data_IF_323591995027
#
_entry.id   IF_323591995027
#
_cell.length_a   1.000
_cell.length_b   1.000
_cell.length_c   1.000
_cell.angle_alpha   90.00
_cell.angle_beta   90.00
_cell.angle_gamma   90.00
#
_symmetry.space_group_name_H-M   'P 1'
#
loop_
_entity.id
_entity.type
_entity.pdbx_description
1 polymer ?
#
# COMPACT_ATOMS: atom_id res chain seq x y z
N UNK A 1 -26.98 19.29 13.86
CA UNK A 1 -27.24 17.67 14.00
C UNK A 1 -25.56 17.22 13.69
N UNK A 2 -25.30 16.63 12.42
CA UNK A 2 -23.51 16.57 11.86
C UNK A 2 -22.32 16.78 12.73
N UNK A 3 -21.91 18.43 13.32
CA UNK A 3 -20.99 18.79 13.69
C UNK A 3 -20.70 18.10 15.28
N UNK A 4 -21.82 18.23 15.70
CA UNK A 4 -21.97 17.24 17.31
C UNK A 4 -21.97 15.78 16.80
N UNK A 5 -22.37 15.21 16.06
CA UNK A 5 -21.99 13.67 15.86
C UNK A 5 -20.22 13.54 15.83
N UNK A 6 -19.51 14.13 14.90
CA UNK A 6 -17.90 14.37 14.69
C UNK A 6 -17.65 14.62 15.66
N UNK A 7 -17.90 16.03 16.60
CA UNK A 7 -16.97 15.98 18.05
C UNK A 7 -17.37 14.75 19.05
N UNK A 8 -18.24 14.13 18.89
CA UNK A 8 -18.44 13.12 20.00
C UNK A 8 -17.39 12.11 19.39
N UNK A 9 -16.63 11.76 18.40
CA UNK A 9 -15.93 11.07 17.75
C UNK A 9 -14.71 11.44 18.08
N UNK A 10 -14.49 12.28 17.86
CA UNK A 10 -13.17 12.94 18.66
C UNK A 10 -12.16 12.62 20.10
N UNK A 11 -13.51 12.08 20.93
CA UNK A 11 -12.98 12.29 22.36
C UNK A 11 -12.80 10.63 22.82
N UNK A 12 -13.33 9.93 21.49
CA UNK A 12 -13.43 8.19 22.20
C UNK A 12 -11.91 8.07 21.41
N UNK A 13 -11.32 7.10 22.61
CA UNK A 13 -10.55 6.24 22.32
C UNK A 13 -10.21 5.79 21.27
N UNK A 14 -9.39 6.04 19.75
CA UNK A 14 -9.30 4.98 19.07
C UNK A 14 -9.20 4.04 19.01
N UNK A 15 -9.82 2.51 19.40
CA UNK A 15 -9.43 1.53 19.47
C UNK A 15 -8.43 1.01 18.11
N UNK A 16 -7.45 0.89 18.44
CA UNK A 16 -6.21 0.61 17.25
C UNK A 16 -6.82 -0.89 17.47
N UNK A 17 -6.72 -1.77 16.12
CA UNK A 17 -6.52 -3.15 15.96
C UNK A 17 -5.45 -3.85 16.59
N UNK A 18 -5.72 -4.71 17.35
CA UNK A 18 -4.44 -6.07 17.55
C UNK A 18 -4.21 -6.25 16.58
N UNK A 19 -2.77 -6.26 17.10
CA UNK A 19 -1.52 -6.84 16.34
C UNK A 19 -2.21 -8.34 16.09
N UNK A 20 -2.87 -9.50 16.91
CA UNK A 20 -3.40 -10.13 15.79
C UNK A 20 -4.49 -10.35 14.71
N UNK A 21 -5.39 -9.57 14.68
CA UNK A 21 -5.93 -8.73 14.23
C UNK A 21 -5.61 -8.47 12.28
N UNK A 22 -4.36 -7.25 12.49
CA UNK A 22 -3.36 -7.52 11.74
C UNK A 22 -2.77 -8.82 10.85
N UNK A 23 -2.34 -9.32 11.49
CA UNK A 23 -1.71 -10.80 11.14
C UNK A 23 -2.95 -11.41 10.25
N UNK A 24 -3.93 -11.97 11.11
CA UNK A 24 -4.75 -12.72 10.51
C UNK A 24 -5.53 -11.81 9.03
N UNK A 25 -5.74 -10.36 8.80
CA UNK A 25 -5.92 -9.92 8.17
C UNK A 25 -5.23 -9.88 6.79
N UNK A 26 -3.94 -9.43 7.13
CA UNK A 26 -2.68 -9.70 6.13
C UNK A 26 -2.52 -11.08 5.70
N UNK A 27 -3.00 -11.65 6.45
CA UNK A 27 -2.29 -13.51 5.65
C UNK A 27 -3.82 -13.74 4.80
N UNK A 28 -5.06 -13.17 5.16
CA UNK A 28 -6.09 -13.10 4.35
C UNK A 28 -6.04 -12.41 2.63
N UNK A 29 -5.46 -11.38 3.23
CA UNK A 29 -5.23 -10.61 1.80
C UNK A 29 -4.28 -10.87 0.79
N UNK A 30 -2.97 -11.74 1.44
CA UNK A 30 -1.90 -12.18 0.84
C UNK A 30 -2.35 -13.44 0.27
N UNK A 31 -3.22 -14.44 1.13
CA UNK A 31 -3.96 -15.70 0.66
C UNK A 31 -4.73 -15.55 -0.96
N UNK A 32 -5.46 -14.10 -0.81
CA UNK A 32 -6.51 -13.87 -1.95
C UNK A 32 -5.78 -13.49 -2.96
N UNK A 33 -4.77 -12.68 -2.94
CA UNK A 33 -3.89 -12.04 -4.10
C UNK A 33 -3.07 -13.45 -4.91
N UNK A 34 -2.61 -14.46 -4.27
CA UNK A 34 -2.17 -15.14 -4.45
C UNK A 34 -3.15 -16.37 -5.18
N UNK A 35 -4.15 -16.90 -4.65
CA UNK A 35 -5.27 -17.92 -5.54
C UNK A 35 -5.86 -17.01 -6.28
N UNK A 36 -6.13 -15.70 -6.53
CA UNK A 36 -6.70 -15.41 -7.41
C UNK A 36 -5.66 -14.98 -8.59
N UNK A 37 -4.90 -14.92 -8.37
CA UNK A 37 -3.77 -14.39 -9.20
C UNK A 37 -3.82 -15.80 -10.33
N UNK A 38 -3.07 -17.13 -9.28
CA UNK A 38 -3.09 -17.99 -9.96
C UNK A 38 -4.65 -18.49 -11.26
N UNK A 39 -5.54 -18.55 -10.43
CA UNK A 39 -6.53 -18.34 -11.23
C UNK A 39 -6.99 -17.79 -12.66
N UNK A 40 -6.30 -16.09 -12.39
CA UNK A 40 -6.64 -15.59 -13.26
C UNK A 40 -5.70 -15.89 -14.59
N UNK A 41 -4.70 -16.88 -14.18
CA UNK A 41 -3.42 -17.18 -15.15
C UNK A 41 -4.17 -18.18 -15.93
N UNK A 42 -5.04 -19.19 -15.25
CA UNK A 42 -5.67 -20.01 -15.94
C UNK A 42 -7.16 -19.79 -16.82
N UNK A 43 -7.79 -18.83 -16.39
CA UNK A 43 -9.16 -18.43 -16.68
C UNK A 43 -8.96 -16.80 -16.92
N UNK A 44 -8.98 -15.51 -17.48
CA UNK A 44 -9.48 -14.70 -17.27
C UNK A 44 -10.71 -14.13 -17.27
N UNK A 45 -11.35 -13.57 -16.05
CA UNK A 45 -12.91 -13.15 -15.59
C UNK A 45 -12.74 -11.81 -15.38
N UNK A 46 -13.89 -11.47 -15.69
CA UNK A 46 -13.57 -9.52 -14.78
C UNK A 46 -13.73 -9.32 -13.32
N UNK A 47 -14.59 -10.66 -12.61
CA UNK A 47 -14.94 -10.45 -11.52
C UNK A 47 -13.43 -11.18 -10.08
N UNK A 48 -12.61 -11.76 -11.16
CA UNK A 48 -11.25 -12.09 -10.62
C UNK A 48 -10.33 -10.79 -10.73
N UNK A 49 -10.29 -10.17 -11.94
CA UNK A 49 -9.73 -9.23 -11.64
C UNK A 49 -9.77 -8.07 -10.81
N UNK A 50 -11.25 -7.77 -10.68
CA UNK A 50 -11.73 -7.15 -9.39
C UNK A 50 -11.18 -7.30 -8.17
N UNK A 51 -11.49 -8.68 -8.18
CA UNK A 51 -11.21 -9.09 -6.88
C UNK A 51 -9.80 -9.00 -6.50
N UNK A 52 -8.62 -9.17 -7.55
CA UNK A 52 -7.53 -9.04 -7.01
C UNK A 52 -6.97 -7.99 -6.68
N UNK A 53 -7.95 -6.91 -7.61
CA UNK A 53 -7.35 -5.33 -7.89
C UNK A 53 -7.92 -4.59 -6.03
N UNK A 54 -9.02 -5.25 -5.91
CA UNK A 54 -9.17 -4.79 -4.45
C UNK A 54 -8.13 -5.29 -3.24
N UNK A 55 -8.19 -6.78 -3.21
CA UNK A 55 -7.17 -6.94 -2.54
C UNK A 55 -5.80 -6.45 -2.62
N UNK A 56 -5.40 -5.97 -3.90
CA UNK A 56 -3.79 -5.53 -3.92
C UNK A 56 -3.94 -4.07 -3.34
N UNK A 57 -4.79 -3.25 -3.35
CA UNK A 57 -5.46 -2.00 -2.97
C UNK A 57 -5.17 -2.09 -1.52
N UNK A 58 -5.95 -2.85 -1.02
CA UNK A 58 -6.17 -3.11 0.51
C UNK A 58 -4.93 -3.52 1.19
N UNK A 59 -4.05 -4.51 0.48
CA UNK A 59 -2.65 -4.62 0.82
C UNK A 59 -1.30 -3.55 0.82
N UNK A 60 -1.39 -3.03 -0.28
CA UNK A 60 -0.64 -1.10 0.05
C UNK A 60 -1.25 -0.55 1.16
N UNK A 61 -2.52 0.15 1.23
CA UNK A 61 -3.19 0.35 2.24
C UNK A 61 -2.77 -0.06 3.67
N UNK A 62 -3.02 -1.18 3.94
CA UNK A 62 -2.54 -2.01 5.18
C UNK A 62 -0.87 -1.27 5.42
N UNK A 63 0.25 -2.00 4.30
CA UNK A 63 1.53 -1.72 4.64
C UNK A 63 1.90 -0.03 4.57
N UNK A 64 1.04 0.68 4.13
CA UNK A 64 1.17 2.01 4.29
C UNK A 64 1.20 2.81 5.07
N UNK A 65 0.04 2.05 6.23
CA UNK A 65 -1.01 2.95 7.39
C UNK A 65 -1.29 4.43 6.79
N UNK A 66 -1.79 4.32 5.58
CA UNK A 66 -1.65 5.65 4.88
C UNK A 66 -3.35 5.36 4.48
N UNK A 67 -3.65 7.21 4.45
CA UNK A 67 -4.98 7.40 3.76
C UNK A 67 -5.72 6.51 2.35
N UNK A 68 -6.29 5.59 2.41
CA UNK A 68 -6.84 4.90 1.14
C UNK A 68 -6.91 5.84 -0.49
N UNK A 69 -7.31 7.05 0.04
CA UNK A 69 -7.12 8.22 -1.34
C UNK A 69 -6.44 8.51 -2.35
N UNK A 70 -5.20 7.94 -1.51
CA UNK A 70 -3.75 8.61 -2.24
C UNK A 70 -3.35 7.40 -3.47
N UNK A 71 -3.27 5.88 -2.18
CA UNK A 71 -2.44 4.52 -2.70
C UNK A 71 -3.42 4.37 -3.93
N UNK A 72 -4.58 5.05 -3.48
CA UNK A 72 -5.98 4.25 -5.41
C UNK A 72 -5.46 4.85 -6.59
N UNK A 73 -4.69 6.03 -6.65
CA UNK A 73 -4.48 6.84 -7.52
C UNK A 73 -3.42 6.31 -8.14
N UNK A 74 -2.49 5.13 -7.70
CA UNK A 74 -1.01 4.56 -8.11
C UNK A 74 -1.92 4.44 -9.74
N UNK A 75 -0.99 4.59 -10.65
CA UNK A 75 -1.58 3.88 -12.15
C UNK A 75 -0.35 2.61 -12.24
N UNK A 76 -0.72 2.17 -12.91
CA UNK A 76 0.15 0.77 -13.60
C UNK A 76 1.69 1.81 -14.54
N UNK A 77 1.38 2.72 -15.36
CA UNK A 77 2.51 3.40 -15.89
C UNK A 77 3.37 3.81 -14.20
N UNK A 78 2.93 4.65 -13.27
CA UNK A 78 3.66 5.33 -12.63
C UNK A 78 4.81 4.13 -11.56
N UNK A 79 3.73 2.94 -11.46
CA UNK A 79 5.01 1.49 -11.06
C UNK A 79 5.76 1.08 -11.99
N UNK A 80 5.64 1.25 -13.61
CA UNK A 80 6.32 0.94 -14.31
C UNK A 80 7.63 1.18 -14.31
N UNK A 81 7.21 2.64 -14.23
CA UNK A 81 7.81 4.13 -14.70
C UNK A 81 8.96 4.38 -12.96
N UNK A 82 8.92 3.76 -12.15
CA UNK A 82 8.88 3.91 -11.07
C UNK A 82 10.42 3.62 -10.78
N UNK A 83 11.15 4.67 -9.77
CA UNK A 83 13.10 4.78 -9.66
C UNK A 83 13.53 3.73 -9.36
N UNK A 84 14.50 3.11 -9.29
CA UNK A 84 14.94 1.65 -8.71
C UNK A 84 15.99 2.51 -7.67
N UNK A 85 16.15 2.30 -6.12
CA UNK A 85 16.94 2.50 -5.55
C UNK A 85 18.46 2.22 -6.52
N UNK A 86 18.67 0.72 -6.37
CA UNK A 86 20.03 0.54 -6.66
C UNK A 86 20.78 1.65 -7.89
N UNK A 87 20.06 1.71 -8.52
CA UNK A 87 20.46 2.68 -9.70
C UNK A 87 20.15 4.03 -9.74
N UNK A 88 19.20 4.66 -9.15
CA UNK A 88 18.72 5.85 -9.39
C UNK A 88 19.10 6.87 -7.91
N UNK A 89 19.46 6.33 -6.89
CA UNK A 89 19.98 6.66 -5.83
C UNK A 89 21.67 7.21 -5.36
N UNK A 90 21.93 8.43 -4.96
CA UNK A 90 23.02 9.08 -5.23
C UNK A 90 24.02 8.16 -3.91
N UNK A 91 25.11 7.95 -4.44
CA UNK A 91 26.13 7.10 -4.38
C UNK A 91 26.96 7.48 -2.78
N UNK A 92 26.76 8.90 -2.74
CA UNK A 92 27.55 9.45 -1.54
C UNK A 92 26.38 9.69 -0.32
N UNK A 93 24.94 9.38 -0.64
CA UNK A 93 23.79 9.06 0.40
C UNK A 93 23.70 7.12 0.63
N UNK A 94 24.14 6.50 0.14
CA UNK A 94 24.39 5.28 0.12
C UNK A 94 25.96 4.66 0.82
N UNK A 95 26.96 5.45 0.43
CA UNK A 95 27.56 5.23 1.46
C UNK A 95 27.63 5.92 3.34
N UNK A 96 26.59 6.92 3.49
CA UNK A 96 26.33 7.11 4.59
C UNK A 96 25.16 6.23 5.40
N UNK A 97 24.64 5.65 4.85
CA UNK A 97 23.43 4.64 5.23
C UNK A 97 24.43 3.60 6.22
N UNK A 98 23.69 3.12 7.11
CA UNK A 98 24.14 2.09 7.98
C UNK A 98 23.31 0.06 7.21
N UNK A 99 24.12 -0.52 7.66
CA UNK A 99 24.00 -2.07 6.59
C UNK A 99 22.33 -2.46 6.73
N UNK A 100 21.68 -1.64 7.66
CA UNK A 100 20.16 -2.01 7.95
C UNK A 100 19.68 -1.27 7.48
N UNK A 101 20.07 -0.25 7.36
CA UNK A 101 19.17 1.35 6.51
C UNK A 101 19.51 0.54 5.20
N UNK A 102 20.22 0.05 4.39
CA UNK A 102 20.81 -0.32 3.03
C UNK A 102 19.78 -1.35 2.55
N UNK A 103 19.93 -2.24 3.67
CA UNK A 103 18.67 -3.47 3.39
C UNK A 103 17.04 -3.10 3.56
N UNK A 104 16.74 -1.97 4.49
CA UNK A 104 15.42 -1.66 4.14
C UNK A 104 15.12 -0.93 2.72
N UNK A 105 16.13 -0.03 2.59
CA UNK A 105 16.14 1.00 1.16
C UNK A 105 15.95 -0.21 -0.01
N UNK A 106 16.37 -1.22 0.02
CA UNK A 106 16.87 -2.49 -1.17
C UNK A 106 15.42 -2.70 -1.22
N UNK A 107 14.46 -3.35 0.07
CA UNK A 107 12.93 -3.89 0.72
C UNK A 107 11.89 -3.00 -0.09
N UNK A 108 12.20 -1.88 -0.49
CA UNK A 108 10.86 -0.53 -0.15
C UNK A 108 11.31 -0.22 -1.82
N UNK A 109 9.72 0.41 -2.04
CA UNK A 109 9.39 0.74 -3.24
C UNK A 109 8.65 2.11 -3.08
N UNK A 110 9.63 3.13 -4.10
CA UNK A 110 9.23 4.78 -3.78
C UNK A 110 8.67 5.01 -4.88
N UNK A 111 6.94 5.18 -4.99
CA UNK A 111 6.28 5.90 -6.21
C UNK A 111 5.84 6.81 -5.93
N UNK A 112 5.90 7.72 -6.76
CA UNK A 112 5.60 9.42 -6.44
C UNK A 112 4.08 8.97 -7.19
N UNK A 113 2.96 10.12 -6.72
CA UNK A 113 1.87 10.13 -6.85
C UNK A 113 1.33 11.82 -6.78
N UNK A 114 0.67 12.25 -7.60
CA UNK A 114 -0.10 13.74 -7.84
C UNK A 114 -0.78 13.82 -6.00
N UNK A 115 -0.55 14.94 -4.89
CA UNK A 115 -1.36 15.32 -4.38
C UNK A 115 -2.51 16.00 -5.09
N UNK A 116 -3.30 16.54 -3.97
CA UNK A 116 -4.36 17.42 -4.19
C UNK A 116 -3.97 19.05 -4.44
N UNK A 117 -3.27 19.51 -5.31
CA UNK A 117 -3.51 20.68 -5.94
C UNK A 117 -4.11 20.48 -6.94
N UNK A 118 -5.16 21.52 -6.57
CA UNK A 118 -5.89 21.96 -7.53
C UNK A 118 -5.67 22.25 -9.00
N UNK A 119 -6.11 21.66 -9.87
CA UNK A 119 -6.16 22.36 -11.44
C UNK A 119 -6.74 23.75 -10.95
#
# INVERSE_FOLDING_TARGET
ARSKLEENKYNTAELLPLTSDLVKLNKYITDTCRTTHSKLLKEINPAGFRLLGEALLSRIILFNKRRSGESSKIKICQYQERGNWEIDSNEELKHTLSKTEKDIAASLTLIYTKGKRKD
#
